data_IF_681820837236
#
_entry.id   IF_681820837236
#
_cell.length_a   1.000
_cell.length_b   1.000
_cell.length_c   1.000
_cell.angle_alpha   90.00
_cell.angle_beta   90.00
_cell.angle_gamma   90.00
#
_symmetry.space_group_name_H-M   'P 1'
#
loop_
_entity.id
_entity.type
_entity.pdbx_description
1 polymer ?
#
# COMPACT_ATOMS: atom_id res chain seq x y z
N UNK A 1 33.56 22.47 -4.07
CA UNK A 1 33.38 21.43 -5.55
C UNK A 1 32.68 20.38 -5.82
N UNK A 2 31.79 20.73 -6.08
CA UNK A 2 30.91 19.18 -6.76
C UNK A 2 31.24 17.97 -6.81
N UNK A 3 31.55 16.70 -6.37
CA UNK A 3 32.05 15.83 -6.65
C UNK A 3 31.12 15.08 -7.54
N UNK A 4 31.12 15.03 -8.77
CA UNK A 4 30.44 14.18 -9.67
C UNK A 4 29.82 13.11 -9.30
N UNK A 5 28.52 12.81 -9.32
CA UNK A 5 27.97 11.42 -8.52
C UNK A 5 28.45 10.57 -10.58
N UNK A 6 29.35 9.50 -9.59
CA UNK A 6 29.71 8.59 -11.05
C UNK A 6 28.47 7.48 -11.38
N UNK A 7 28.09 7.61 -12.83
CA UNK A 7 26.78 7.07 -13.53
C UNK A 7 26.82 5.01 -13.56
N UNK A 8 26.02 4.89 -12.94
CA UNK A 8 25.78 3.74 -12.89
C UNK A 8 26.64 2.53 -14.00
N UNK A 9 26.19 3.10 -15.17
CA UNK A 9 26.71 2.18 -16.46
C UNK A 9 28.39 2.40 -16.54
N UNK A 10 28.93 3.57 -16.38
CA UNK A 10 30.23 4.34 -15.98
C UNK A 10 31.37 2.95 -15.54
N UNK A 11 32.17 3.18 -16.18
CA UNK A 11 33.54 2.35 -16.13
C UNK A 11 34.10 2.48 -14.39
N UNK A 12 33.85 1.63 -13.31
CA UNK A 12 34.27 1.37 -11.89
C UNK A 12 35.88 2.43 -11.76
N UNK A 13 35.96 3.54 -10.69
CA UNK A 13 36.59 4.37 -10.46
C UNK A 13 37.35 3.68 -9.31
N UNK A 14 37.68 2.27 -9.36
CA UNK A 14 38.27 1.58 -8.88
C UNK A 14 39.56 0.99 -9.32
N UNK A 15 39.25 1.25 -10.82
CA UNK A 15 40.39 0.84 -11.48
C UNK A 15 40.19 -0.53 -12.20
N UNK A 16 38.80 -1.53 -11.60
CA UNK A 16 38.81 -3.18 -12.12
C UNK A 16 38.09 -3.16 -13.38
N UNK A 17 37.80 -2.22 -14.43
CA UNK A 17 37.49 -2.04 -15.90
C UNK A 17 35.97 -2.40 -15.92
N UNK A 18 35.81 -3.25 -15.04
CA UNK A 18 34.25 -3.52 -14.87
C UNK A 18 33.05 -2.11 -15.09
N UNK A 19 32.29 -2.44 -15.16
CA UNK A 19 31.21 -1.32 -14.79
C UNK A 19 30.34 -0.98 -13.32
N UNK A 20 30.17 0.24 -12.72
CA UNK A 20 29.84 0.82 -11.52
C UNK A 20 29.21 -0.31 -10.30
N UNK A 21 28.06 -0.26 -11.39
CA UNK A 21 26.52 -1.52 -10.96
C UNK A 21 27.47 -2.45 -10.78
N UNK A 22 28.60 -3.34 -11.42
CA UNK A 22 28.52 -4.92 -11.22
C UNK A 22 29.90 -4.32 -10.04
N UNK A 23 30.53 -3.51 -9.84
CA UNK A 23 31.83 -3.23 -8.83
C UNK A 23 31.28 -2.72 -7.59
N UNK A 24 31.68 -1.43 -7.43
CA UNK A 24 31.65 -0.63 -6.12
C UNK A 24 30.41 -0.20 -5.59
N UNK A 25 29.31 -0.33 -6.85
CA UNK A 25 27.98 0.72 -6.67
C UNK A 25 27.14 -0.16 -4.86
N UNK A 26 27.23 -1.45 -5.00
CA UNK A 26 27.10 -2.31 -3.64
C UNK A 26 27.99 -2.04 -2.80
N UNK A 27 29.42 -2.13 -2.49
CA UNK A 27 30.12 -1.42 -1.48
C UNK A 27 29.86 -0.03 -1.31
N UNK A 28 29.71 1.09 -1.69
CA UNK A 28 29.81 2.12 -1.63
C UNK A 28 27.91 2.40 -1.14
N UNK A 29 26.88 1.12 -1.55
CA UNK A 29 25.88 1.25 -0.98
C UNK A 29 26.00 0.97 0.61
N UNK A 30 26.87 0.04 0.79
CA UNK A 30 26.76 -0.96 2.28
C UNK A 30 27.05 0.07 2.80
N UNK A 31 28.81 0.86 2.48
CA UNK A 31 29.09 1.66 3.16
C UNK A 31 28.41 3.16 3.20
N UNK A 32 27.23 3.84 3.00
CA UNK A 32 26.42 4.72 2.85
C UNK A 32 25.73 4.43 4.40
N UNK A 33 25.25 3.10 4.61
CA UNK A 33 24.46 3.01 5.54
C UNK A 33 25.25 2.57 6.70
N UNK A 34 26.45 2.52 6.83
CA UNK A 34 27.36 1.97 7.91
C UNK A 34 27.82 4.02 8.59
N UNK A 35 27.55 5.39 8.15
CA UNK A 35 27.87 6.16 8.66
C UNK A 35 26.79 6.94 9.12
N UNK A 36 25.79 6.14 9.53
CA UNK A 36 24.38 7.50 10.13
C UNK A 36 24.27 7.29 11.89
N UNK A 37 25.55 7.16 12.42
CA UNK A 37 25.55 7.59 13.50
C UNK A 37 26.00 8.42 14.17
N UNK A 38 25.40 9.67 14.36
CA UNK A 38 25.38 10.47 15.16
C UNK A 38 24.34 11.87 14.13
N UNK A 39 23.08 12.15 15.28
CA UNK A 39 22.30 13.34 15.18
C UNK A 39 20.58 13.13 14.49
N UNK A 40 20.12 12.83 15.79
CA UNK A 40 18.70 13.41 15.86
C UNK A 40 17.85 13.13 17.02
N UNK A 41 17.41 13.96 17.99
CA UNK A 41 16.52 13.74 19.00
C UNK A 41 15.43 12.90 18.71
N UNK A 42 15.16 11.69 18.83
CA UNK A 42 14.07 11.29 18.49
C UNK A 42 14.30 10.14 19.77
N UNK A 43 12.92 10.51 20.63
CA UNK A 43 12.85 9.50 21.86
C UNK A 43 12.51 7.87 21.54
N UNK A 44 13.96 6.82 21.64
CA UNK A 44 13.97 5.60 21.09
C UNK A 44 12.66 5.32 21.96
N UNK A 45 11.96 4.21 21.45
CA UNK A 45 10.59 3.85 21.79
C UNK A 45 10.04 2.90 20.76
N UNK A 46 10.91 1.06 21.47
CA UNK A 46 10.33 0.31 21.33
C UNK A 46 10.77 -0.66 19.35
N UNK A 47 11.23 -0.92 19.02
CA UNK A 47 11.62 -2.35 18.58
C UNK A 47 10.83 -3.25 18.85
N UNK A 48 10.18 -4.07 18.35
CA UNK A 48 9.91 -5.43 18.91
C UNK A 48 8.41 -5.89 18.99
N UNK A 49 7.68 -5.95 18.21
CA UNK A 49 6.23 -5.99 17.81
C UNK A 49 5.57 -5.40 16.69
N UNK A 50 4.38 -6.24 16.28
CA UNK A 50 3.77 -5.53 15.34
C UNK A 50 2.71 -4.35 16.37
N UNK A 51 3.26 -4.04 16.81
CA UNK A 51 2.54 -2.34 17.25
C UNK A 51 1.19 -2.11 16.03
N UNK A 52 0.43 -2.82 16.01
CA UNK A 52 -1.06 -2.41 15.22
C UNK A 52 -1.23 -0.79 16.32
N UNK A 53 -0.34 -0.09 16.13
CA UNK A 53 -1.03 1.37 16.20
C UNK A 53 -1.99 1.52 14.91
N UNK A 54 -2.88 1.74 15.43
CA UNK A 54 -4.28 1.76 14.55
C UNK A 54 -3.75 3.41 14.25
N UNK A 55 -4.18 3.42 12.96
CA UNK A 55 -3.74 4.85 12.48
C UNK A 55 -5.09 6.07 12.91
N UNK A 56 -4.30 6.95 13.65
CA UNK A 56 -5.64 7.85 14.48
C UNK A 56 -5.47 9.11 13.14
N UNK A 57 -5.05 9.13 11.92
CA UNK A 57 -4.79 10.48 10.81
C UNK A 57 -4.64 9.67 9.66
N UNK A 58 -4.76 10.33 8.74
CA UNK A 58 -4.55 10.19 7.13
C UNK A 58 -3.14 10.06 7.22
N UNK A 59 -2.06 11.04 7.64
CA UNK A 59 -0.68 10.64 7.69
C UNK A 59 -0.27 9.41 8.00
N UNK A 60 -0.99 8.95 9.33
CA UNK A 60 -0.37 7.10 9.76
C UNK A 60 -0.75 6.54 8.41
N UNK A 61 -1.91 6.74 8.05
CA UNK A 61 -2.34 5.61 7.39
C UNK A 61 -1.57 5.31 6.01
N UNK A 62 -1.57 6.88 5.56
CA UNK A 62 -0.21 6.62 4.82
C UNK A 62 1.17 6.04 4.83
N UNK A 63 1.77 6.37 5.82
CA UNK A 63 3.08 5.96 6.12
C UNK A 63 2.98 4.60 5.89
N UNK A 64 1.80 3.80 7.05
CA UNK A 64 1.08 2.47 6.88
C UNK A 64 1.03 1.56 5.61
N UNK A 65 0.44 2.38 4.51
CA UNK A 65 0.45 2.12 3.14
C UNK A 65 2.40 1.81 2.66
N UNK A 66 3.20 2.71 3.16
CA UNK A 66 4.13 2.81 2.88
C UNK A 66 5.28 2.06 3.18
N UNK A 67 4.92 1.58 4.32
CA UNK A 67 5.64 0.11 4.88
C UNK A 67 5.00 -0.77 4.20
N UNK A 68 3.94 -1.14 3.45
CA UNK A 68 4.10 -2.47 2.81
C UNK A 68 4.46 -2.87 1.48
N UNK A 69 4.83 -4.19 1.73
CA UNK A 69 5.66 -4.19 0.23
C UNK A 69 4.69 -4.79 -0.73
N UNK A 70 4.24 -3.92 -1.73
CA UNK A 70 3.26 -4.02 -2.65
C UNK A 70 4.03 -4.97 -4.10
N UNK A 71 2.94 -5.93 -4.43
CA UNK A 71 3.72 -6.55 -6.13
C UNK A 71 3.64 -5.52 -6.56
N UNK A 72 2.95 -4.73 -7.19
CA UNK A 72 2.94 -3.83 -7.96
C UNK A 72 2.78 -2.22 -7.29
N UNK A 73 3.48 -1.77 -8.07
CA UNK A 73 3.40 0.41 -7.67
C UNK A 73 2.04 0.42 -7.55
N UNK A 74 0.99 0.49 -8.89
CA UNK A 74 -0.16 0.87 -9.01
C UNK A 74 -0.89 0.66 -7.66
N UNK A 75 -0.92 -0.76 -7.06
CA UNK A 75 -1.89 -1.09 -5.70
C UNK A 75 -1.58 -0.20 -4.46
N UNK A 76 -0.53 0.16 -4.11
CA UNK A 76 -0.52 1.20 -3.38
C UNK A 76 -0.42 2.34 -3.30
N UNK A 77 -0.48 3.19 -5.06
CA UNK A 77 -1.50 4.30 -5.17
C UNK A 77 -2.81 4.35 -5.27
N UNK A 78 -3.11 3.22 -5.24
CA UNK A 78 -4.67 2.93 -5.57
C UNK A 78 -5.30 2.95 -3.88
N UNK A 79 -4.51 2.56 -2.66
CA UNK A 79 -4.19 2.49 -1.51
C UNK A 79 -4.79 3.77 -1.11
N UNK A 80 -3.08 4.42 -1.50
CA UNK A 80 -3.61 5.67 -0.42
C UNK A 80 -4.72 6.66 -1.35
N UNK A 81 -4.98 6.21 -2.43
CA UNK A 81 -6.38 7.39 -3.13
C UNK A 81 -7.29 7.18 -2.10
N UNK A 82 -8.12 5.54 -2.34
CA UNK A 82 -8.63 4.91 -1.05
C UNK A 82 -8.62 5.77 0.13
N UNK A 83 -8.16 5.21 1.21
CA UNK A 83 -7.40 6.23 2.15
C UNK A 83 -8.12 7.73 2.12
N UNK A 84 -8.02 8.30 1.26
CA UNK A 84 -8.12 10.04 1.38
C UNK A 84 -9.88 9.59 1.10
N UNK A 85 -10.38 8.63 -0.04
CA UNK A 85 -11.98 9.22 -0.22
C UNK A 85 -12.34 8.09 0.78
N UNK A 86 -12.10 7.56 1.60
CA UNK A 86 -12.59 6.73 2.92
C UNK A 86 -12.81 7.69 4.09
N UNK A 87 -11.68 8.70 4.81
CA UNK A 87 -10.76 9.68 5.75
C UNK A 87 -12.57 10.11 6.10
N UNK A 88 -13.14 10.37 5.62
CA UNK A 88 -14.75 11.41 6.02
C UNK A 88 -15.54 10.68 6.71
N UNK A 89 -15.52 9.08 6.46
CA UNK A 89 -16.97 8.53 6.29
C UNK A 89 -16.60 7.15 6.99
N UNK A 90 -15.46 6.87 7.09
CA UNK A 90 -15.13 5.63 7.65
C UNK A 90 -14.31 5.83 9.36
N UNK A 91 -14.10 4.85 9.90
CA UNK A 91 -13.23 5.13 10.98
C UNK A 91 -11.92 4.55 10.51
N UNK A 92 -10.41 5.01 11.38
CA UNK A 92 -9.46 4.42 10.57
C UNK A 92 -8.97 3.01 10.84
N UNK A 93 -9.93 2.47 11.86
CA UNK A 93 -9.66 0.79 12.11
C UNK A 93 -10.51 0.13 10.48
N UNK A 94 -11.75 0.80 9.93
CA UNK A 94 -12.12 0.20 8.94
C UNK A 94 -11.51 0.56 7.59
N UNK A 95 -10.99 1.25 7.46
CA UNK A 95 -10.10 1.81 6.46
C UNK A 95 -8.71 1.31 6.74
N UNK A 96 -8.42 0.75 7.36
CA UNK A 96 -6.96 0.04 8.05
C UNK A 96 -7.19 -1.76 7.79
N UNK A 97 -7.98 -2.17 8.32
CA UNK A 97 -9.11 -3.93 8.15
C UNK A 97 -9.29 -3.37 6.14
N UNK A 98 -9.72 -2.49 5.26
CA UNK A 98 -9.89 -2.55 4.19
C UNK A 98 -8.78 -2.10 3.17
N UNK A 99 -7.55 -1.63 4.22
CA UNK A 99 -6.61 -1.44 3.27
C UNK A 99 -5.45 -2.69 3.25
N UNK A 100 -5.45 -4.08 4.47
CA UNK A 100 -4.85 -4.80 4.63
C UNK A 100 -5.76 -5.56 3.86
N UNK A 101 -6.86 -5.75 3.54
CA UNK A 101 -7.66 -6.27 3.05
C UNK A 101 -7.06 -6.43 1.07
N UNK A 102 -7.05 -5.16 0.77
CA UNK A 102 -6.96 -4.91 -0.65
C UNK A 102 -5.31 -5.03 -0.78
N UNK A 103 -4.35 -5.15 0.41
CA UNK A 103 -2.96 -5.79 0.20
C UNK A 103 -3.02 -7.16 0.57
N UNK A 104 -3.62 -7.57 1.12
CA UNK A 104 -3.54 -9.20 0.92
C UNK A 104 -4.50 -9.70 -0.23
N UNK A 105 -5.67 -9.52 -0.89
CA UNK A 105 -6.39 -10.14 -1.94
C UNK A 105 -5.17 -9.46 -3.37
N UNK A 106 -4.70 -8.20 -3.42
CA UNK A 106 -4.33 -8.08 -4.48
C UNK A 106 -2.92 -8.30 -4.72
N UNK A 107 -2.07 -8.98 -3.45
CA UNK A 107 -0.67 -9.91 -3.71
C UNK A 107 -1.19 -10.96 -4.51
N UNK A 108 -2.11 -11.87 -3.72
CA UNK A 108 -2.82 -13.62 -4.09
C UNK A 108 -3.44 -12.98 -5.56
N UNK A 109 -4.35 -12.45 -5.83
CA UNK A 109 -5.08 -12.90 -6.90
C UNK A 109 -4.34 -11.84 -8.29
N UNK A 110 -3.60 -11.07 -8.51
CA UNK A 110 -2.73 -9.75 -8.64
C UNK A 110 -3.37 -9.68 -9.92
N UNK A 111 -4.52 -8.98 -9.40
CA UNK A 111 -5.78 -8.24 -10.51
C UNK A 111 -5.63 -7.10 -11.83
N UNK A 112 -6.16 -7.67 -12.74
CA UNK A 112 -5.76 -6.45 -13.67
C UNK A 112 -6.55 -4.92 -13.23
N UNK A 113 -6.08 -4.01 -12.85
CA UNK A 113 -6.73 -2.53 -12.97
C UNK A 113 -6.50 -1.65 -13.79
N UNK A 114 -8.05 -1.73 -14.46
CA UNK A 114 -7.78 -0.69 -15.97
C UNK A 114 -8.16 0.60 -15.10
N UNK A 115 -9.67 0.95 -13.98
CA UNK A 115 -10.18 1.74 -13.67
C UNK A 115 -9.74 1.71 -11.98
N UNK A 116 -9.30 2.43 -11.48
CA UNK A 116 -8.88 2.12 -10.03
C UNK A 116 -10.41 2.43 -8.92
N UNK A 117 -11.26 3.37 -9.71
CA UNK A 117 -12.82 3.75 -9.25
C UNK A 117 -12.92 2.52 -9.17
N UNK A 118 -13.59 1.38 -10.02
CA UNK A 118 -14.02 -0.14 -9.97
C UNK A 118 -13.36 -0.48 -8.53
N UNK A 119 -12.31 -0.24 -8.07
CA UNK A 119 -11.54 -0.79 -6.85
C UNK A 119 -12.52 -0.66 -5.75
N UNK A 120 -12.08 1.34 -5.52
CA UNK A 120 -12.61 2.19 -4.36
C UNK A 120 -14.45 1.71 -4.50
N UNK A 121 -15.11 1.48 -5.65
CA UNK A 121 -16.67 1.41 -5.05
C UNK A 121 -17.03 0.23 -4.67
N UNK A 122 -16.05 -1.15 -5.15
CA UNK A 122 -15.96 -2.20 -4.86
C UNK A 122 -15.85 -2.32 -2.83
N UNK A 123 -14.48 -1.95 -2.50
CA UNK A 123 -14.11 -2.10 -1.41
C UNK A 123 -15.60 -1.13 -0.51
N UNK A 124 -15.30 -0.22 -0.83
CA UNK A 124 -16.05 0.62 -0.07
C UNK A 124 -17.71 -0.09 0.21
N UNK A 125 -18.42 -0.51 -0.87
CA UNK A 125 -19.54 -1.05 -0.57
C UNK A 125 -18.96 -2.13 0.21
N UNK A 126 -17.86 -3.06 -0.01
CA UNK A 126 -17.86 -4.44 1.01
C UNK A 126 -17.79 -4.15 2.20
N UNK A 127 -16.71 -3.01 2.53
CA UNK A 127 -16.97 -2.34 3.67
C UNK A 127 -18.15 -1.99 4.36
N UNK A 128 -18.82 -1.23 3.37
CA UNK A 128 -19.88 -0.39 4.06
C UNK A 128 -21.06 -2.11 4.53
N UNK A 129 -21.00 -2.94 3.81
CA UNK A 129 -21.79 -4.67 4.09
C UNK A 129 -21.67 -4.64 5.46
N UNK A 130 -20.17 -4.87 5.86
CA UNK A 130 -19.46 -5.62 6.76
C UNK A 130 -19.69 -4.62 8.42
N UNK A 131 -19.73 -3.35 7.67
CA UNK A 131 -20.15 -2.65 9.01
C UNK A 131 -21.61 -2.08 9.40
N UNK A 132 -22.51 -2.86 8.95
CA UNK A 132 -23.41 -2.62 9.06
C UNK A 132 -24.28 -1.48 8.54
N UNK A 133 -24.03 -0.95 7.15
CA UNK A 133 -24.04 0.98 7.11
C UNK A 133 -25.71 0.48 5.66
N UNK A 134 -26.47 0.10 5.97
CA UNK A 134 -27.73 -0.28 4.82
C UNK A 134 -28.17 0.60 4.21
N UNK A 135 -27.48 2.14 4.15
CA UNK A 135 -27.70 3.11 3.08
C UNK A 135 -26.59 3.00 1.52
N UNK A 136 -25.59 2.45 1.78
CA UNK A 136 -24.49 2.21 1.12
C UNK A 136 -25.05 0.98 -0.37
N UNK A 137 -25.46 1.26 -1.30
CA UNK A 137 -25.66 0.63 -2.38
C UNK A 137 -24.55 0.70 -3.77
N UNK A 138 -24.60 -0.23 -3.99
CA UNK A 138 -23.59 -0.35 -5.41
C UNK A 138 -23.84 0.50 -6.18
N UNK A 139 -25.30 1.11 -6.91
CA UNK A 139 -25.17 2.39 -7.71
C UNK A 139 -24.92 3.40 -7.04
N UNK A 140 -25.04 3.54 -5.72
CA UNK A 140 -24.32 4.82 -5.35
C UNK A 140 -22.98 4.78 -4.91
N UNK A 141 -22.66 4.11 -5.01
CA UNK A 141 -20.61 3.96 -4.73
C UNK A 141 -19.93 3.87 -6.64
N UNK A 142 -21.12 3.28 -7.31
CA UNK A 142 -20.34 3.47 -8.64
C UNK A 142 -20.81 4.98 -9.43
N UNK A 143 -21.86 5.73 -8.71
CA UNK A 143 -21.75 6.80 -9.11
C UNK A 143 -21.01 7.81 -8.40
N UNK A 144 -20.67 7.68 -7.34
CA UNK A 144 -19.40 8.59 -6.66
C UNK A 144 -18.25 8.53 -7.40
N UNK A 145 -17.64 6.99 -7.56
CA UNK A 145 -16.60 7.52 -8.29
C UNK A 145 -16.49 6.75 -9.97
N UNK A 146 -17.12 7.01 -10.37
CA UNK A 146 -17.56 7.59 -11.82
C UNK A 146 -17.19 6.21 -13.05
N UNK A 147 -18.16 5.52 -12.00
CA UNK A 147 -18.02 3.81 -13.11
C UNK A 147 -19.47 3.24 -13.26
N UNK A 148 -19.79 2.08 -13.58
CA UNK A 148 -20.91 1.81 -13.99
C UNK A 148 -21.10 0.94 -12.87
N UNK A 149 -22.26 0.42 -12.61
CA UNK A 149 -22.45 -0.60 -11.45
C UNK A 149 -22.58 -2.22 -11.41
N UNK A 150 -22.48 -2.22 -13.18
CA UNK A 150 -22.64 -3.39 -13.48
C UNK A 150 -20.63 -3.98 -13.39
N UNK A 151 -19.82 -3.06 -13.49
CA UNK A 151 -18.45 -2.71 -13.66
C UNK A 151 -17.92 -3.41 -11.74
N UNK A 152 -18.81 -2.63 -10.73
CA UNK A 152 -18.44 -2.66 -9.62
C UNK A 152 -18.85 -4.38 -8.91
N UNK A 153 -20.42 -4.73 -9.79
CA UNK A 153 -20.92 -5.84 -9.19
C UNK A 153 -20.09 -7.05 -9.48
N UNK A 154 -18.86 -6.48 -10.77
CA UNK A 154 -18.32 -7.90 -11.15
C UNK A 154 -17.25 -7.68 -10.22
N UNK A 155 -16.64 -6.47 -9.91
CA UNK A 155 -15.25 -7.02 -9.20
C UNK A 155 -16.26 -7.52 -7.32
N UNK A 156 -16.59 -6.94 -6.79
CA UNK A 156 -17.32 -7.98 -5.90
C UNK A 156 -17.73 -8.71 -5.54
N UNK A 157 -18.01 -9.38 -6.83
CA UNK A 157 -18.12 -10.85 -6.84
C UNK A 157 -16.56 -11.67 -7.41
N UNK A 158 -15.70 -10.88 -8.10
CA UNK A 158 -14.11 -11.59 -7.79
C UNK A 158 -13.84 -10.98 -6.02
N UNK A 159 -13.90 -10.35 -5.58
CA UNK A 159 -13.47 -9.93 -4.04
C UNK A 159 -14.23 -10.93 -3.20
N UNK A 160 -15.63 -11.03 -3.71
CA UNK A 160 -15.88 -12.09 -2.47
C UNK A 160 -15.88 -12.97 -1.79
N UNK A 161 -14.89 -14.47 -2.81
CA UNK A 161 -14.31 -15.92 -2.26
C UNK A 161 -13.17 -15.58 -1.57
N UNK A 162 -12.34 -14.46 -2.01
CA UNK A 162 -11.22 -14.19 -0.55
C UNK A 162 -11.75 -13.86 0.52
N UNK A 163 -12.66 -12.51 0.46
CA UNK A 163 -12.89 -11.70 1.66
C UNK A 163 -14.02 -12.78 2.32
N UNK A 164 -15.09 -13.77 2.23
CA UNK A 164 -15.09 -14.94 2.47
C UNK A 164 -14.27 -15.77 3.50
N UNK A 165 -13.61 -16.29 2.74
CA UNK A 165 -12.26 -17.56 3.06
C UNK A 165 -11.83 -16.66 4.35
N UNK A 166 -11.38 -15.55 4.40
CA UNK A 166 -10.33 -14.61 5.19
C UNK A 166 -11.00 -14.62 6.46
N UNK A 167 -12.06 -13.87 6.40
CA UNK A 167 -12.99 -14.46 7.59
C UNK A 167 -13.85 -15.68 8.55
N UNK A 168 -13.56 -16.55 7.93
CA UNK A 168 -13.69 -18.15 8.13
C UNK A 168 -12.39 -18.19 9.11
N UNK A 169 -11.20 -18.01 8.08
CA UNK A 169 -9.94 -18.33 8.98
C UNK A 169 -9.86 -17.46 10.20
N UNK A 170 -10.53 -16.24 10.11
CA UNK A 170 -10.05 -15.49 11.33
C UNK A 170 -11.22 -15.61 12.66
N UNK A 171 -12.09 -16.60 12.27
CA UNK A 171 -13.28 -17.02 13.27
C UNK A 171 -12.81 -18.55 13.93
N UNK A 172 -11.57 -18.89 13.27
CA UNK A 172 -11.70 -20.19 13.71
C UNK A 172 -10.08 -20.55 14.66
#
# INVERSE_FOLDING_TARGET
>A
MKKSKVGRNAPCPCGSGNKYKKCCLEKDAAARFAGREAGADAPAGQAGGIAVAVPESLADMNAAVERLTWTQPQYGDIAKELVTHLAERFTWDEINATTLLWFAYSREQEPVVQKPGVVFAALEYSLSVMTGRPNVTKAEVAKRYDVSAGSVSKRIGELHPYVARTLEALAS
#
